data_IF_479929995885
#
_entry.id   IF_479929995885
#
_cell.length_a   1.000
_cell.length_b   1.000
_cell.length_c   1.000
_cell.angle_alpha   90.00
_cell.angle_beta   90.00
_cell.angle_gamma   90.00
#
_symmetry.space_group_name_H-M   'P 1'
#
loop_
_entity.id
_entity.type
_entity.pdbx_description
1 polymer ?
#
# COMPACT_ATOMS: atom_id res chain seq x y z
N UNK A 1 -8.65 2.50 11.61
CA UNK A 1 -9.85 1.66 11.27
C UNK A 1 -11.06 3.17 12.47
N UNK A 2 -10.36 2.48 13.67
CA UNK A 2 -10.81 2.86 15.04
C UNK A 2 -10.81 4.40 14.88
N UNK A 3 -9.41 4.86 14.77
CA UNK A 3 -9.59 5.88 14.43
C UNK A 3 -9.95 7.15 13.73
N UNK A 4 -10.19 6.76 12.35
CA UNK A 4 -10.89 7.25 11.58
C UNK A 4 -12.92 7.24 11.80
N UNK A 5 -12.87 6.20 12.38
CA UNK A 5 -14.55 6.11 12.75
C UNK A 5 -14.60 6.74 14.16
N UNK A 6 -14.32 7.38 15.17
CA UNK A 6 -14.31 7.80 16.39
C UNK A 6 -14.65 9.51 16.17
N UNK A 7 -14.14 9.86 15.20
CA UNK A 7 -14.29 11.00 14.76
C UNK A 7 -14.05 12.08 16.27
N UNK A 8 -13.16 11.81 17.27
CA UNK A 8 -12.69 12.41 18.40
C UNK A 8 -11.34 13.09 18.45
N UNK A 9 -10.92 13.81 18.41
CA UNK A 9 -9.44 14.65 18.37
C UNK A 9 -8.76 13.48 19.41
N UNK A 10 -8.80 13.47 20.87
CA UNK A 10 -8.45 12.37 21.52
C UNK A 10 -7.91 11.40 21.17
N UNK A 11 -8.89 10.29 20.21
CA UNK A 11 -8.86 9.19 19.90
C UNK A 11 -7.62 9.48 19.06
N UNK A 12 -7.58 10.69 18.45
CA UNK A 12 -6.69 10.79 16.98
C UNK A 12 -5.24 10.88 17.25
N UNK A 13 -5.07 11.84 18.73
CA UNK A 13 -3.74 11.85 18.98
C UNK A 13 -3.13 10.87 20.09
N UNK A 14 -4.32 9.77 20.16
CA UNK A 14 -4.02 8.59 20.94
C UNK A 14 -3.26 7.92 20.43
N UNK A 15 -3.90 7.46 18.80
CA UNK A 15 -3.65 6.54 17.86
C UNK A 15 -1.97 7.40 17.10
N UNK A 16 -1.83 8.80 17.17
CA UNK A 16 -0.71 9.30 16.22
C UNK A 16 0.51 8.94 17.67
N UNK A 17 0.15 9.32 19.03
CA UNK A 17 0.98 8.76 19.56
C UNK A 17 1.38 7.54 20.06
N UNK A 18 0.74 6.22 19.84
CA UNK A 18 1.38 5.16 19.58
C UNK A 18 1.98 4.90 18.65
N UNK A 19 2.07 5.43 17.58
CA UNK A 19 2.45 4.99 16.37
C UNK A 19 3.69 6.15 16.42
N UNK A 20 3.76 7.27 16.96
CA UNK A 20 5.02 7.71 17.60
C UNK A 20 5.79 7.11 18.12
N UNK A 21 5.43 6.43 19.54
CA UNK A 21 5.99 5.30 20.55
C UNK A 21 6.37 3.89 19.62
N UNK A 22 5.77 3.36 19.30
CA UNK A 22 5.90 2.39 18.98
C UNK A 22 7.46 2.55 17.52
N UNK A 23 7.40 3.88 16.78
CA UNK A 23 8.61 3.92 16.23
C UNK A 23 9.72 4.77 16.60
N UNK A 24 9.66 5.32 18.01
CA UNK A 24 10.62 5.50 18.76
C UNK A 24 11.41 4.16 19.16
N UNK A 25 10.71 2.76 20.11
CA UNK A 25 10.85 1.96 20.34
C UNK A 25 11.32 1.39 19.27
N UNK A 26 10.96 1.21 18.52
CA UNK A 26 11.77 0.08 17.35
C UNK A 26 13.29 1.09 16.98
N UNK A 27 13.04 1.99 16.96
CA UNK A 27 14.64 2.82 16.12
C UNK A 27 15.30 2.77 17.41
N UNK A 28 15.21 3.30 18.39
CA UNK A 28 16.11 3.48 19.87
C UNK A 28 16.34 2.77 20.38
N UNK A 29 15.42 1.88 20.88
CA UNK A 29 15.60 0.68 22.03
C UNK A 29 16.05 -0.26 21.16
N UNK A 30 17.18 -1.39 22.45
CA UNK A 30 17.39 -2.26 22.39
C UNK A 30 16.60 -3.76 22.71
N UNK A 31 15.16 -3.31 23.44
CA UNK A 31 14.54 -4.18 24.31
C UNK A 31 14.37 -5.21 22.97
N UNK A 32 14.06 -6.89 23.87
CA UNK A 32 13.14 -7.18 22.79
C UNK A 32 14.08 -7.90 21.54
N UNK A 33 15.32 -7.85 21.55
CA UNK A 33 16.23 -8.86 20.42
C UNK A 33 15.85 -9.61 20.21
N UNK A 34 15.95 -10.68 21.00
CA UNK A 34 15.86 -11.81 21.24
C UNK A 34 14.27 -12.37 20.40
N UNK A 35 13.55 -11.56 20.03
CA UNK A 35 12.11 -11.71 19.32
C UNK A 35 12.61 -11.59 18.09
N UNK A 36 12.22 -12.57 16.73
CA UNK A 36 12.60 -12.90 15.27
C UNK A 36 11.28 -11.41 14.80
N UNK A 37 10.49 -11.20 15.31
CA UNK A 37 9.47 -10.40 14.81
C UNK A 37 9.84 -8.89 15.12
N UNK A 38 10.55 -8.57 16.19
CA UNK A 38 10.84 -6.96 16.86
C UNK A 38 12.13 -6.62 15.86
N UNK A 39 13.45 -7.80 15.50
CA UNK A 39 14.06 -7.52 14.99
C UNK A 39 14.32 -7.27 13.50
N UNK A 40 13.46 -8.33 13.20
CA UNK A 40 12.72 -7.66 11.43
C UNK A 40 12.33 -6.40 11.23
N UNK A 41 11.19 -5.80 12.33
CA UNK A 41 10.89 -5.01 12.45
C UNK A 41 12.23 -3.15 12.27
N UNK A 42 13.02 -3.96 13.08
CA UNK A 42 14.27 -2.92 13.48
C UNK A 42 14.64 -2.75 12.41
N UNK A 43 15.72 -4.24 11.72
CA UNK A 43 15.63 -4.37 10.32
C UNK A 43 15.29 -3.34 9.35
N UNK A 44 14.36 -2.96 9.12
CA UNK A 44 14.02 -2.03 8.44
C UNK A 44 13.94 -0.93 8.59
N UNK A 45 14.63 0.30 9.59
CA UNK A 45 15.27 1.10 9.45
C UNK A 45 16.60 1.21 9.97
N UNK A 46 17.38 -0.10 9.31
CA UNK A 46 19.02 -0.27 9.11
C UNK A 46 19.16 0.21 7.63
N UNK A 47 19.61 1.12 7.50
CA UNK A 47 20.53 1.65 6.33
C UNK A 47 21.60 0.56 5.60
N UNK A 48 21.70 0.15 6.48
CA UNK A 48 22.91 -1.14 6.20
C UNK A 48 22.74 -2.61 5.67
N UNK A 49 21.38 -3.16 6.30
CA UNK A 49 20.85 -4.00 6.32
C UNK A 49 20.95 -4.29 5.08
N UNK A 50 22.39 -6.09 4.31
CA UNK A 50 22.10 -6.09 2.98
C UNK A 50 21.37 -6.06 2.23
N UNK A 51 19.56 -6.60 2.61
CA UNK A 51 18.61 -6.53 1.69
C UNK A 51 18.48 -5.61 0.87
N UNK A 52 18.42 -4.83 1.91
CA UNK A 52 18.20 -3.21 1.40
C UNK A 52 19.25 -2.52 0.74
N UNK A 53 20.39 -2.69 1.09
CA UNK A 53 21.63 -2.87 -0.26
C UNK A 53 21.43 -3.37 -1.53
N UNK A 54 20.84 -4.49 -1.37
CA UNK A 54 20.47 -5.29 -2.67
C UNK A 54 19.59 -4.37 -3.32
N UNK A 55 18.91 -4.46 -2.92
CA UNK A 55 17.32 -3.24 -3.41
C UNK A 55 17.69 -1.91 -3.77
N UNK A 56 18.43 -1.26 -3.38
CA UNK A 56 19.60 -0.03 -3.78
C UNK A 56 20.47 -0.27 -5.07
N UNK A 57 21.09 -1.37 -5.02
CA UNK A 57 21.78 -1.47 -6.12
C UNK A 57 21.03 -1.94 -7.52
N UNK A 58 20.23 -2.40 -7.15
CA UNK A 58 19.04 -3.17 -8.26
C UNK A 58 17.89 -1.75 -8.78
N UNK A 59 17.57 -1.34 -7.69
CA UNK A 59 17.33 0.09 -8.12
C UNK A 59 17.82 1.14 -9.25
N UNK A 60 19.36 0.92 -8.37
CA UNK A 60 20.20 1.96 -9.71
C UNK A 60 20.10 1.84 -10.97
N UNK A 61 20.66 -0.13 -11.27
CA UNK A 61 20.52 -0.61 -12.48
C UNK A 61 19.54 -0.20 -13.63
N UNK A 62 18.49 -0.31 -12.74
CA UNK A 62 17.25 -0.62 -13.08
C UNK A 62 16.86 1.13 -13.68
N UNK A 63 17.03 2.14 -13.12
CA UNK A 63 17.52 3.69 -13.11
C UNK A 63 18.22 3.99 -14.80
N UNK A 64 19.29 3.31 -14.94
CA UNK A 64 19.95 3.78 -16.45
C UNK A 64 19.34 2.80 -17.44
N UNK A 65 18.85 1.28 -17.36
CA UNK A 65 18.42 0.98 -18.30
C UNK A 65 16.80 1.37 -18.63
N UNK A 66 15.83 2.34 -17.77
CA UNK A 66 15.20 2.82 -17.92
C UNK A 66 15.29 4.22 -18.24
N UNK A 67 16.41 4.99 -18.49
CA UNK A 67 16.40 6.43 -18.71
C UNK A 67 15.37 7.09 -19.50
N UNK A 68 15.96 6.26 -20.83
CA UNK A 68 15.42 6.77 -22.03
C UNK A 68 13.96 6.09 -21.76
N UNK A 69 13.18 5.49 -21.36
CA UNK A 69 11.59 4.88 -21.48
C UNK A 69 10.70 5.46 -20.12
N UNK A 70 9.63 6.80 -20.79
CA UNK A 70 9.27 7.61 -19.85
C UNK A 70 7.53 6.81 -20.23
N UNK A 71 7.66 5.71 -20.82
CA UNK A 71 6.51 5.28 -20.83
C UNK A 71 6.40 3.74 -20.74
N UNK A 72 7.77 3.38 -20.07
CA UNK A 72 7.96 1.90 -19.37
C UNK A 72 8.59 1.26 -20.54
N UNK A 73 8.96 -0.04 -20.44
CA UNK A 73 9.27 -1.26 -20.80
C UNK A 73 8.44 -2.21 -21.43
N UNK A 74 7.08 -1.54 -20.96
CA UNK A 74 6.17 -2.85 -21.19
C UNK A 74 5.90 -3.86 -20.58
N UNK A 75 4.46 -4.07 -21.05
CA UNK A 75 4.14 -5.16 -19.40
C UNK A 75 4.68 -6.43 -19.59
N UNK A 76 4.73 -6.87 -18.22
CA UNK A 76 5.64 -8.39 -18.27
C UNK A 76 7.26 -7.91 -18.54
N UNK A 77 7.74 -7.40 -18.69
CA UNK A 77 9.25 -6.99 -18.29
C UNK A 77 9.95 -6.59 -16.82
N UNK A 78 8.89 -6.20 -15.99
CA UNK A 78 9.22 -6.51 -14.35
C UNK A 78 8.77 -7.34 -13.88
N UNK A 79 9.53 -7.24 -12.40
CA UNK A 79 8.78 -7.88 -11.54
C UNK A 79 8.88 -9.44 -11.65
N UNK A 80 8.48 -10.44 -10.40
CA UNK A 80 8.99 -11.80 -10.00
C UNK A 80 8.65 -13.08 -11.49
N UNK A 81 7.71 -12.59 -12.28
CA UNK A 81 7.76 -12.89 -13.65
C UNK A 81 7.54 -12.90 -14.66
N UNK A 82 8.81 -11.78 -14.70
CA UNK A 82 9.47 -11.37 -15.85
C UNK A 82 10.01 -12.27 -16.78
N UNK A 83 10.77 -13.16 -15.80
CA UNK A 83 11.77 -13.68 -16.66
C UNK A 83 10.82 -14.90 -17.29
N UNK A 84 9.48 -15.20 -16.97
CA UNK A 84 8.52 -16.25 -17.93
C UNK A 84 8.12 -15.49 -19.33
N UNK A 85 8.08 -14.18 -19.11
CA UNK A 85 7.37 -13.44 -20.48
C UNK A 85 8.30 -12.68 -21.07
N UNK A 86 9.71 -12.70 -20.75
CA UNK A 86 10.90 -11.90 -21.61
C UNK A 86 12.05 -12.34 -21.05
N UNK A 87 12.69 -13.20 -20.92
CA UNK A 87 13.53 -14.30 -20.42
C UNK A 87 14.92 -13.85 -20.93
N UNK A 88 14.91 -13.48 -22.08
CA UNK A 88 16.17 -12.62 -22.27
C UNK A 88 16.12 -11.58 -22.53
N UNK A 89 15.29 -10.31 -21.61
CA UNK A 89 14.83 -9.25 -21.31
C UNK A 89 16.15 -8.72 -20.42
N UNK A 90 16.78 -8.10 -20.71
CA UNK A 90 17.93 -6.89 -19.13
C UNK A 90 17.08 -6.92 -17.89
N UNK A 91 16.28 -6.38 -17.97
CA UNK A 91 14.95 -5.97 -17.23
C UNK A 91 14.78 -6.88 -16.13
N UNK A 92 14.63 -7.94 -16.90
CA UNK A 92 13.60 -9.25 -16.67
C UNK A 92 15.04 -9.93 -15.32
N UNK A 93 15.95 -9.74 -15.67
CA UNK A 93 17.11 -10.19 -14.54
C UNK A 93 17.21 -9.60 -13.66
N UNK A 94 16.79 -9.02 -13.39
CA UNK A 94 16.88 -7.48 -12.12
C UNK A 94 15.68 -7.38 -11.47
N UNK A 95 15.71 -7.92 -10.24
CA UNK A 95 14.53 -8.47 -9.29
C UNK A 95 13.62 -6.87 -8.94
N UNK A 96 12.98 -6.32 -9.11
CA UNK A 96 11.94 -5.37 -8.55
C UNK A 96 12.01 -5.26 -7.24
N UNK A 97 11.62 -6.09 -6.47
CA UNK A 97 11.65 -6.07 -4.95
C UNK A 97 10.45 -5.50 -4.76
N UNK A 98 9.63 -4.57 -4.77
CA UNK A 98 8.88 -3.63 -4.96
C UNK A 98 7.52 -3.43 -6.08
N UNK A 99 6.09 -3.27 -5.67
CA UNK A 99 5.44 -3.00 -6.66
C UNK A 99 5.32 -2.05 -7.20
N UNK A 100 5.78 -0.99 -6.72
CA UNK A 100 5.74 0.41 -7.31
C UNK A 100 7.09 0.43 -8.15
N UNK A 101 8.04 -0.35 -7.91
CA UNK A 101 9.28 -0.52 -8.74
C UNK A 101 8.55 -1.33 -10.12
N UNK A 102 8.51 -2.26 -10.02
CA UNK A 102 7.60 -3.32 -11.10
C UNK A 102 6.92 -2.32 -12.19
N UNK A 103 5.60 -1.35 -11.50
CA UNK A 103 5.04 -0.95 -12.27
C UNK A 103 5.61 0.78 -13.00
N UNK A 104 6.68 0.81 -12.23
CA UNK A 104 7.53 1.82 -12.83
C UNK A 104 8.24 1.38 -14.24
N UNK A 105 8.76 0.37 -13.99
CA UNK A 105 9.45 -0.61 -15.28
C UNK A 105 8.65 -0.82 -16.43
N UNK A 106 7.46 -1.46 -16.24
CA UNK A 106 6.55 -1.87 -17.06
C UNK A 106 5.96 -0.64 -17.73
N UNK A 107 5.48 0.26 -17.06
CA UNK A 107 4.52 1.66 -17.64
C UNK A 107 5.11 3.28 -17.19
N UNK A 108 6.06 2.83 -17.09
CA UNK A 108 7.09 4.41 -16.58
C UNK A 108 6.86 5.16 -15.87
N UNK A 109 7.40 6.44 -16.07
CA UNK A 109 7.08 7.75 -14.65
C UNK A 109 5.98 8.07 -14.93
N UNK A 110 4.91 7.72 -16.12
CA UNK A 110 3.39 8.18 -16.08
C UNK A 110 2.66 7.53 -15.98
N UNK A 111 2.89 5.89 -15.74
CA UNK A 111 2.09 5.12 -15.55
C UNK A 111 2.21 4.90 -13.85
N UNK A 112 3.79 5.10 -13.30
CA UNK A 112 3.44 4.62 -11.59
C UNK A 112 2.76 6.02 -11.05
N UNK A 113 3.18 7.90 -11.83
CA UNK A 113 2.30 8.54 -11.27
C UNK A 113 1.04 8.03 -11.25
N UNK A 114 0.40 8.02 -12.72
CA UNK A 114 -1.12 7.78 -12.26
C UNK A 114 -1.35 6.36 -11.75
N UNK A 115 -0.56 5.35 -11.21
CA UNK A 115 -0.72 4.32 -10.40
C UNK A 115 -1.01 5.22 -8.92
N UNK A 116 -0.12 5.47 -8.73
CA UNK A 116 0.29 6.20 -7.54
C UNK A 116 -1.16 7.20 -6.61
N UNK A 117 -1.41 8.16 -8.07
CA UNK A 117 -2.42 9.04 -8.24
C UNK A 117 -3.99 8.32 -7.46
N UNK A 118 -4.03 7.17 -8.22
CA UNK A 118 -5.27 6.02 -8.40
C UNK A 118 -5.44 5.83 -6.98
N UNK A 119 -4.22 5.22 -6.65
CA UNK A 119 -4.28 4.58 -4.75
C UNK A 119 -4.27 5.70 -4.16
N UNK A 120 -4.24 6.83 -3.90
CA UNK A 120 -4.11 8.06 -2.73
C UNK A 120 -5.60 8.89 -3.07
N UNK A 121 -6.18 8.81 -4.27
CA UNK A 121 -7.46 9.32 -4.90
C UNK A 121 -8.05 8.04 -3.93
N UNK A 122 -8.37 6.71 -4.20
CA UNK A 122 -9.17 5.76 -3.67
C UNK A 122 -9.08 5.85 -1.78
N UNK A 123 -8.04 5.49 -1.63
CA UNK A 123 -7.84 6.37 0.22
C UNK A 123 -8.40 7.72 0.26
N UNK A 124 -7.64 8.76 0.05
CA UNK A 124 -8.84 10.06 -0.02
C UNK A 124 -10.26 10.02 0.37
N UNK A 125 -10.32 8.96 -0.69
CA UNK A 125 -12.24 8.73 -0.65
C UNK A 125 -12.69 8.30 0.35
N UNK A 126 -12.03 6.77 0.31
CA UNK A 126 -12.36 6.30 1.92
C UNK A 126 -12.22 7.05 3.10
N UNK A 127 -10.91 7.51 3.48
CA UNK A 127 -11.28 8.63 4.31
C UNK A 127 -12.31 9.79 4.65
N UNK A 128 -12.84 10.62 3.26
CA UNK A 128 -13.45 11.59 3.26
C UNK A 128 -15.06 10.77 3.35
N UNK A 129 -15.50 9.88 3.06
CA UNK A 129 -16.34 9.03 3.50
C UNK A 129 -17.27 8.87 4.59
N UNK A 130 -15.75 7.91 5.56
CA UNK A 130 -15.77 7.50 6.71
C UNK A 130 -16.25 9.06 7.63
N UNK A 131 -15.39 9.86 7.43
CA UNK A 131 -15.21 11.34 7.59
C UNK A 131 -16.60 12.26 8.27
N UNK A 132 -16.79 12.06 7.03
CA UNK A 132 -18.02 13.30 6.53
C UNK A 132 -19.10 12.93 5.67
N UNK A 133 -18.94 11.44 5.52
CA UNK A 133 -20.73 11.19 4.50
C UNK A 133 -21.80 10.13 5.25
N UNK A 134 -20.64 9.05 5.21
CA UNK A 134 -21.64 8.06 5.95
C UNK A 134 -22.60 7.97 7.52
N UNK A 135 -23.54 7.94 7.33
CA UNK A 135 -24.56 8.47 9.24
C UNK A 135 -24.41 6.71 9.35
N UNK A 136 -25.08 5.91 8.65
CA UNK A 136 -25.23 4.33 9.03
C UNK A 136 -23.61 3.84 9.44
N UNK A 137 -23.65 3.75 10.94
CA UNK A 137 -22.46 3.18 11.90
C UNK A 137 -21.92 2.13 11.56
N UNK A 138 -22.94 1.16 11.25
CA UNK A 138 -22.22 -0.02 10.84
C UNK A 138 -21.24 0.25 9.59
N UNK A 139 -21.78 0.41 8.30
CA UNK A 139 -21.39 1.08 7.07
C UNK A 139 -20.31 1.61 7.52
N UNK A 140 -19.84 2.62 7.96
CA UNK A 140 -18.68 3.55 8.91
C UNK A 140 -17.66 2.40 9.06
N UNK A 141 -18.00 1.63 9.62
CA UNK A 141 -16.81 0.65 10.23
C UNK A 141 -16.61 0.02 9.57
N UNK A 142 -17.28 -0.73 8.47
CA UNK A 142 -17.00 -1.32 7.85
C UNK A 142 -16.15 -0.31 6.24
N UNK A 143 -16.17 0.50 5.97
CA UNK A 143 -15.56 1.23 4.91
C UNK A 143 -14.17 1.63 5.67
N UNK A 144 -14.61 2.19 7.32
CA UNK A 144 -13.22 2.64 7.96
C UNK A 144 -12.00 1.16 8.06
N UNK A 145 -12.73 -0.12 7.97
CA UNK A 145 -11.82 -0.96 8.28
C UNK A 145 -11.34 -1.68 6.76
N UNK A 146 -11.72 -1.48 5.35
CA UNK A 146 -11.31 -1.38 4.13
C UNK A 146 -10.20 -0.54 3.89
N UNK A 147 -11.09 0.55 4.21
CA UNK A 147 -9.88 2.10 3.95
C UNK A 147 -8.56 1.57 5.08
N UNK A 148 -8.59 1.08 6.18
CA UNK A 148 -7.29 0.70 6.82
C UNK A 148 -6.78 -0.37 6.28
N UNK A 149 -7.12 -1.25 6.13
CA UNK A 149 -6.41 -2.25 5.53
C UNK A 149 -6.01 -1.81 3.56
N UNK A 150 -6.69 -1.30 2.63
CA UNK A 150 -6.03 -0.79 1.85
C UNK A 150 -4.95 0.24 1.76
N UNK A 151 -4.71 0.90 2.67
CA UNK A 151 -3.78 1.57 3.44
C UNK A 151 -2.65 0.76 3.99
N UNK A 152 -2.73 -0.23 4.93
CA UNK A 152 -1.77 -1.23 4.71
C UNK A 152 -1.27 -2.32 3.75
N UNK A 153 -2.03 -2.70 2.77
CA UNK A 153 -1.20 -3.20 1.49
C UNK A 153 -1.10 -2.38 1.02
N UNK A 154 -0.68 -1.39 0.47
CA UNK A 154 -0.41 -0.19 -0.17
C UNK A 154 1.29 0.26 0.40
N UNK A 155 0.86 0.02 1.98
CA UNK A 155 2.63 0.30 2.22
C UNK A 155 3.35 -0.86 2.19
N UNK A 156 2.78 -1.93 2.56
CA UNK A 156 3.47 -3.68 1.80
C UNK A 156 4.03 -3.34 0.65
N UNK A 157 3.05 -3.01 0.22
CA UNK A 157 3.46 -3.00 -1.69
C UNK A 157 4.96 -2.21 -1.94
N UNK A 158 5.17 -1.32 -1.20
CA UNK A 158 6.91 -0.79 -0.96
C UNK A 158 7.73 -1.74 -0.95
N UNK A 159 7.91 -2.59 -0.23
CA UNK A 159 9.25 -3.83 0.03
C UNK A 159 8.51 -4.99 -0.58
N UNK A 160 7.39 -5.20 -1.66
CA UNK A 160 6.73 -6.52 -2.13
C UNK A 160 6.12 -5.94 -3.36
N UNK A 161 6.00 -7.61 -4.11
CA UNK A 161 5.15 -7.21 -5.23
C UNK A 161 3.74 -7.63 -4.77
N UNK A 162 2.58 -7.54 -3.75
CA UNK A 162 2.09 -8.61 -3.21
C UNK A 162 0.37 -7.68 -3.69
N UNK A 163 0.45 -6.66 -4.46
CA UNK A 163 -0.47 -6.08 -5.00
C UNK A 163 -1.32 -6.79 -6.25
N UNK A 164 -0.14 -7.30 -6.94
CA UNK A 164 -0.68 -8.24 -7.98
C UNK A 164 -0.66 -10.08 -7.72
N UNK A 165 -0.70 -10.45 -6.51
CA UNK A 165 -0.51 -11.65 -6.21
C UNK A 165 -2.31 -12.00 -5.85
N UNK A 166 -3.01 -13.29 -6.23
CA UNK A 166 -3.75 -13.39 -5.46
C UNK A 166 -3.78 -13.92 -4.35
N UNK A 167 -4.45 -14.16 -2.92
CA UNK A 167 -5.70 -13.05 -3.21
C UNK A 167 -5.61 -12.11 -3.15
N UNK A 168 -4.51 -11.31 -2.18
CA UNK A 168 -4.67 -10.46 -2.16
C UNK A 168 -4.91 -9.13 -3.11
N UNK A 169 -4.92 -9.43 -4.23
CA UNK A 169 -4.81 -8.31 -5.13
C UNK A 169 -6.71 -8.05 -5.38
N UNK A 170 -6.73 -9.84 -5.80
CA UNK A 170 -8.63 -9.79 -5.60
C UNK A 170 -9.44 -8.91 -4.28
N UNK A 171 -8.98 -9.28 -3.18
CA UNK A 171 -9.49 -8.69 -2.14
C UNK A 171 -9.18 -7.39 -2.44
N UNK A 172 -8.49 -6.03 -2.79
CA UNK A 172 -8.12 -5.51 -2.59
C UNK A 172 -9.27 -4.53 -3.65
N UNK A 173 -9.06 -5.18 -4.52
CA UNK A 173 -9.99 -4.44 -6.02
C UNK A 173 -11.48 -4.56 -5.66
N UNK A 174 -11.96 -6.14 -4.89
CA UNK A 174 -13.60 -5.74 -4.56
C UNK A 174 -13.47 -4.76 -2.83
N UNK A 175 -12.51 -4.20 -1.97
CA UNK A 175 -12.85 -3.31 -1.37
C UNK A 175 -12.71 -2.14 -1.69
N UNK A 176 -12.02 -1.56 -2.99
CA UNK A 176 -12.03 -0.18 -3.67
C UNK A 176 -13.90 -0.52 -4.46
N UNK A 177 -14.20 -1.75 -5.23
CA UNK A 177 -15.30 -1.61 -5.39
C UNK A 177 -16.45 -0.98 -4.34
N UNK A 178 -16.40 -1.83 -3.57
CA UNK A 178 -16.87 -1.47 -1.85
C UNK A 178 -16.80 -0.04 -1.21
N UNK A 179 -15.88 0.98 -1.14
CA UNK A 179 -15.81 2.07 -0.76
C UNK A 179 -16.30 2.94 -1.71
N UNK A 180 -17.18 2.73 -3.02
CA UNK A 180 -16.96 3.16 -4.28
C UNK A 180 -18.80 3.39 -3.90
N UNK A 181 -19.08 2.22 -3.55
CA UNK A 181 -20.20 1.96 -3.69
C UNK A 181 -21.32 2.18 -2.11
N UNK A 182 -20.58 2.41 -1.31
CA UNK A 182 -20.99 2.34 0.25
C UNK A 182 -21.79 4.18 0.57
N UNK A 183 -21.86 5.15 -0.95
CA UNK A 183 -22.97 6.20 -0.46
C UNK A 183 -24.13 5.53 -0.91
N UNK A 184 -24.12 4.68 -1.79
CA UNK A 184 -25.55 4.14 -2.28
C UNK A 184 -26.09 3.35 -1.23
N UNK A 185 -25.47 2.19 -0.69
CA UNK A 185 -25.93 1.63 0.36
C UNK A 185 -26.23 2.03 1.69
N UNK A 186 -25.39 3.15 2.21
CA UNK A 186 -26.11 4.53 2.85
C UNK A 186 -27.70 4.98 3.01
N UNK A 187 -27.55 5.02 1.67
CA UNK A 187 -29.04 5.37 1.18
C UNK A 187 -30.14 4.65 1.10
N UNK A 188 -29.78 3.53 0.50
CA UNK A 188 -31.06 1.98 0.52
C UNK A 188 -30.84 1.96 2.23
N UNK A 189 -29.85 2.14 3.06
CA UNK A 189 -30.30 1.44 4.54
C UNK A 189 -31.33 2.46 5.31
N UNK A 190 -30.89 3.65 5.12
CA UNK A 190 -32.08 4.59 5.37
C UNK A 190 -33.51 4.73 4.93
N UNK A 191 -33.42 4.53 3.86
CA UNK A 191 -35.06 4.20 2.88
C UNK A 191 -35.63 2.95 3.57
N UNK A 192 -34.75 1.73 4.30
CA UNK A 192 -35.71 1.09 4.43
C UNK A 192 -35.48 1.14 6.09
N UNK A 193 -35.34 1.93 7.11
CA UNK A 193 -35.42 2.18 8.45
C UNK A 193 -36.87 3.02 9.01
N UNK A 194 -37.06 3.99 7.45
CA UNK A 194 -38.19 4.93 7.30
C UNK A 194 -40.00 3.52 6.88
N UNK A 195 -39.44 2.60 6.17
CA UNK A 195 -40.86 1.44 5.88
C UNK A 195 -40.96 0.73 6.75
#
# INVERSE_FOLDING_TARGET
AFIMMSRNIKMIGAGVFLIIAAFIFLKFTTIGQGNSIIRRARSAFNTNDPSFQVRLANQAKLRELMADKPFGAGLGHGGGKAKTFAPNAALSQIPTDSWFVMVWVETGVVGILLHIGILLYILARGAYLVVFKLRNTQLRGFTAALTAGISGIVVMAYANEILGQIPTGAILYMSMGFIFLAPRFDRELARKEIL
#
